data_IF_709341473880
#
_entry.id   IF_709341473880
#
_cell.length_a   1.000
_cell.length_b   1.000
_cell.length_c   1.000
_cell.angle_alpha   90.00
_cell.angle_beta   90.00
_cell.angle_gamma   90.00
#
_symmetry.space_group_name_H-M   'P 1'
#
loop_
_entity.id
_entity.type
_entity.pdbx_description
1 polymer ?
#
# COMPACT_ATOMS: atom_id res chain seq x y z
N UNK A 1 4.82 -17.16 35.84
CA UNK A 1 4.40 -17.30 34.66
C UNK A 1 3.55 -18.55 34.55
N UNK A 2 3.92 -19.44 35.39
CA UNK A 2 2.97 -21.05 35.43
C UNK A 2 1.81 -20.42 36.58
N UNK A 3 1.70 -19.61 37.40
CA UNK A 3 0.48 -19.17 38.40
C UNK A 3 -0.37 -18.50 37.26
N UNK A 4 0.06 -17.74 36.46
CA UNK A 4 -0.85 -16.58 35.95
C UNK A 4 -1.24 -17.42 34.60
N UNK A 5 -0.64 -18.43 33.93
CA UNK A 5 -1.69 -19.95 32.70
C UNK A 5 -2.36 -20.09 33.96
N UNK A 6 -2.04 -20.62 34.82
CA UNK A 6 -3.28 -21.08 35.97
C UNK A 6 -4.34 -20.21 35.84
N UNK A 7 -4.19 -19.17 36.75
CA UNK A 7 -5.62 -18.22 36.69
C UNK A 7 -5.93 -17.77 35.63
N UNK A 8 -5.40 -17.73 34.53
CA UNK A 8 -6.00 -17.23 33.43
C UNK A 8 -6.62 -18.62 32.50
N UNK A 9 -6.74 -19.92 33.42
CA UNK A 9 -7.56 -21.16 32.81
C UNK A 9 -6.76 -21.78 31.02
N UNK A 10 -5.65 -21.43 31.00
CA UNK A 10 -5.45 -21.77 29.68
C UNK A 10 -4.64 -23.09 29.50
N UNK A 11 -4.32 -23.62 30.62
CA UNK A 11 -4.14 -25.03 31.08
C UNK A 11 -5.39 -25.95 31.32
N UNK A 12 -6.60 -25.72 31.07
CA UNK A 12 -7.69 -26.24 31.48
C UNK A 12 -8.43 -26.46 29.58
N UNK A 13 -8.30 -27.53 29.25
CA UNK A 13 -8.98 -27.94 28.01
C UNK A 13 -10.41 -28.76 28.09
N UNK A 14 -11.36 -28.71 29.22
CA UNK A 14 -12.23 -29.42 29.30
C UNK A 14 -13.73 -28.90 28.69
N UNK A 15 -13.39 -27.63 29.41
CA UNK A 15 -14.93 -26.34 29.28
C UNK A 15 -14.86 -25.25 29.46
N UNK A 16 -15.04 -24.40 27.90
CA UNK A 16 -14.65 -22.94 28.16
C UNK A 16 -15.77 -21.99 28.73
N UNK A 17 -16.63 -22.76 28.79
CA UNK A 17 -17.64 -22.03 29.72
C UNK A 17 -17.13 -21.89 31.61
N UNK A 18 -16.62 -22.57 31.67
CA UNK A 18 -15.76 -22.63 33.47
C UNK A 18 -14.81 -21.67 33.04
N UNK A 19 -14.13 -20.89 31.94
CA UNK A 19 -13.88 -19.47 32.11
C UNK A 19 -14.97 -18.04 32.19
N UNK A 20 -15.86 -18.48 31.72
CA UNK A 20 -16.97 -17.20 32.00
C UNK A 20 -17.14 -17.07 33.59
N UNK A 21 -16.84 -18.22 34.59
CA UNK A 21 -17.82 -18.43 36.05
C UNK A 21 -16.39 -16.94 36.74
N UNK A 22 -15.23 -17.17 36.40
CA UNK A 22 -14.03 -16.88 37.37
C UNK A 22 -13.67 -15.36 36.33
N UNK A 23 -14.74 -14.46 35.57
CA UNK A 23 -14.35 -13.60 34.37
C UNK A 23 -13.28 -12.68 34.99
N UNK A 24 -13.36 -12.33 36.12
CA UNK A 24 -12.35 -11.17 36.69
C UNK A 24 -11.28 -11.06 37.25
N UNK A 25 -10.86 -12.60 37.51
CA UNK A 25 -9.59 -13.05 37.80
C UNK A 25 -8.53 -13.50 36.42
N UNK A 26 -9.98 -13.94 35.94
CA UNK A 26 -9.30 -14.69 34.21
C UNK A 26 -8.73 -13.30 33.02
N UNK A 27 -9.41 -12.31 33.51
CA UNK A 27 -9.06 -11.04 32.68
C UNK A 27 -8.15 -10.27 33.38
N UNK A 28 -7.70 -10.11 34.46
CA UNK A 28 -6.85 -9.92 35.48
C UNK A 28 -5.52 -10.34 34.89
N UNK A 29 -5.49 -11.76 34.86
CA UNK A 29 -4.12 -12.70 34.84
C UNK A 29 -3.77 -12.68 33.18
N UNK A 30 -4.76 -12.55 32.36
CA UNK A 30 -4.40 -12.06 30.79
C UNK A 30 -3.88 -10.51 30.78
N UNK A 31 -4.29 -9.82 31.18
CA UNK A 31 -3.74 -8.47 31.32
C UNK A 31 -2.41 -8.43 31.78
N UNK A 32 -1.84 -9.46 33.05
CA UNK A 32 -0.15 -9.78 33.84
C UNK A 32 0.46 -10.36 32.67
N UNK A 33 -0.17 -11.68 32.01
CA UNK A 33 0.57 -12.26 30.90
C UNK A 33 1.30 -11.21 30.41
N UNK A 34 -0.03 -10.36 28.96
CA UNK A 34 0.50 -9.65 27.93
C UNK A 34 1.54 -8.61 28.43
N UNK A 35 1.39 -7.99 30.05
CA UNK A 35 2.53 -6.87 30.26
C UNK A 35 4.12 -7.78 30.25
N UNK A 36 4.11 -8.97 31.21
CA UNK A 36 4.79 -9.43 31.52
C UNK A 36 5.88 -10.38 30.29
N UNK A 37 5.28 -10.73 29.32
CA UNK A 37 5.62 -11.65 28.26
C UNK A 37 6.36 -10.01 27.41
N UNK A 38 5.53 -8.93 27.21
CA UNK A 38 5.94 -7.52 26.59
C UNK A 38 7.11 -7.27 26.88
N UNK A 39 7.19 -7.08 28.09
CA UNK A 39 8.42 -6.28 28.92
C UNK A 39 9.59 -7.39 29.67
N UNK A 40 9.87 -8.78 29.41
CA UNK A 40 10.75 -9.70 30.04
C UNK A 40 11.12 -10.53 28.94
N UNK A 41 12.18 -10.56 28.62
CA UNK A 41 13.20 -11.50 27.62
C UNK A 41 12.65 -13.12 28.62
N UNK A 42 12.92 -13.15 29.90
CA UNK A 42 12.37 -14.40 30.88
C UNK A 42 11.28 -14.88 30.57
N UNK A 43 10.54 -14.08 30.06
CA UNK A 43 8.59 -14.51 30.09
C UNK A 43 8.41 -14.88 28.69
N UNK A 44 9.15 -14.22 27.66
CA UNK A 44 8.90 -14.64 26.66
C UNK A 44 9.71 -15.86 26.06
N UNK A 45 11.14 -16.95 26.89
CA UNK A 45 11.67 -17.65 26.96
C UNK A 45 10.90 -19.02 27.66
N UNK A 46 10.25 -18.60 28.83
CA UNK A 46 8.55 -19.44 29.34
C UNK A 46 7.60 -19.50 28.59
N UNK A 47 7.30 -18.43 28.04
CA UNK A 47 6.01 -19.03 27.25
C UNK A 47 6.69 -19.75 25.44
N UNK A 48 7.41 -20.02 25.52
CA UNK A 48 7.77 -21.13 24.50
C UNK A 48 7.94 -22.30 25.39
N UNK A 49 8.20 -22.53 25.77
CA UNK A 49 8.72 -23.80 26.93
C UNK A 49 7.53 -23.83 27.80
N UNK A 50 6.08 -22.87 28.09
CA UNK A 50 4.92 -23.30 28.51
C UNK A 50 3.90 -24.24 26.70
N UNK A 51 4.31 -23.67 25.48
CA UNK A 51 3.71 -23.74 24.31
C UNK A 51 2.91 -23.12 24.22
N UNK A 52 2.51 -21.61 24.70
CA UNK A 52 1.03 -20.71 25.26
C UNK A 52 0.79 -20.74 24.19
N UNK A 53 0.95 -20.45 22.85
CA UNK A 53 0.74 -20.61 21.70
C UNK A 53 -0.08 -21.58 21.28
N UNK A 54 0.25 -22.85 21.52
CA UNK A 54 -0.58 -24.37 21.05
C UNK A 54 -1.96 -23.89 22.06
N UNK A 55 -1.65 -23.78 23.25
CA UNK A 55 -2.94 -23.68 24.85
C UNK A 55 -4.10 -22.83 23.90
N UNK A 56 -3.67 -21.52 23.58
CA UNK A 56 -4.65 -20.14 22.77
C UNK A 56 -5.23 -20.86 21.73
N UNK A 57 -4.33 -21.22 20.59
CA UNK A 57 -5.04 -22.11 19.55
C UNK A 57 -6.08 -22.86 20.01
N UNK A 58 -6.11 -23.64 21.04
CA UNK A 58 -7.07 -24.31 21.09
C UNK A 58 -7.85 -24.45 21.58
N UNK A 59 -8.09 -23.56 22.27
CA UNK A 59 -9.12 -22.53 23.37
C UNK A 59 -9.68 -21.86 22.03
N UNK A 60 -9.26 -21.04 21.24
CA UNK A 60 -10.26 -20.29 20.25
C UNK A 60 -10.71 -21.21 19.54
N UNK A 61 -10.21 -22.38 18.84
CA UNK A 61 -10.57 -23.26 18.16
C UNK A 61 -11.86 -24.11 18.66
N UNK A 62 -12.36 -24.28 20.17
CA UNK A 62 -13.29 -24.68 20.79
C UNK A 62 -14.30 -23.61 21.31
N UNK A 63 -13.89 -22.47 21.16
CA UNK A 63 -15.12 -21.64 21.36
C UNK A 63 -15.69 -20.83 20.20
N UNK A 64 -15.86 -21.68 18.89
CA UNK A 64 -16.47 -20.82 18.10
C UNK A 64 -17.64 -21.01 18.12
N UNK A 65 -18.52 -21.55 19.07
CA UNK A 65 -20.16 -22.00 19.31
C UNK A 65 -20.92 -21.49 20.38
N UNK A 66 -19.78 -20.58 21.40
CA UNK A 66 -20.03 -20.28 22.55
C UNK A 66 -19.59 -18.51 22.32
N UNK A 67 -20.68 -17.88 22.85
CA UNK A 67 -20.20 -16.03 23.09
C UNK A 67 -19.58 -16.14 24.49
N UNK A 68 -17.96 -16.60 24.30
CA UNK A 68 -17.17 -16.18 25.07
C UNK A 68 -17.12 -15.15 25.45
N UNK A 69 -17.05 -14.34 26.61
CA UNK A 69 -17.07 -13.10 26.81
C UNK A 69 -16.41 -12.16 26.41
N UNK A 70 -16.13 -11.43 25.38
CA UNK A 70 -14.97 -10.36 24.58
C UNK A 70 -13.99 -10.48 24.89
N UNK A 71 -14.02 -9.82 26.33
CA UNK A 71 -12.54 -9.61 26.83
C UNK A 71 -11.56 -10.85 26.67
N UNK A 72 -12.03 -11.62 27.31
CA UNK A 72 -11.16 -12.77 26.88
C UNK A 72 -10.75 -13.16 26.08
N UNK A 73 -11.32 -13.44 25.26
CA UNK A 73 -11.05 -13.94 23.67
C UNK A 73 -10.32 -12.29 23.37
N UNK A 74 -10.51 -11.34 23.30
CA UNK A 74 -9.53 -9.81 22.86
C UNK A 74 -8.01 -10.37 23.40
N UNK A 75 -8.06 -10.68 24.97
CA UNK A 75 -6.81 -10.96 25.14
C UNK A 75 -6.03 -12.45 25.20
N UNK A 76 -6.60 -13.20 24.63
CA UNK A 76 -6.02 -14.79 24.33
C UNK A 76 -5.69 -13.93 22.90
N UNK A 77 -6.49 -13.08 21.84
CA UNK A 77 -5.62 -12.87 20.40
C UNK A 77 -4.26 -11.74 20.70
N UNK A 78 -4.38 -10.48 21.57
CA UNK A 78 -3.82 -10.25 21.71
C UNK A 78 -2.03 -10.92 22.67
N UNK A 79 -2.39 -12.40 23.24
CA UNK A 79 -1.68 -13.28 23.76
C UNK A 79 -0.50 -13.47 22.30
N UNK A 80 -1.61 -14.17 21.33
CA UNK A 80 -1.36 -14.57 19.67
C UNK A 80 -0.13 -13.48 19.46
N UNK A 81 -1.10 -12.53 19.19
CA UNK A 81 -0.21 -11.53 18.76
C UNK A 81 1.16 -11.07 19.29
N UNK A 82 1.30 -10.77 20.76
CA UNK A 82 2.25 -10.74 21.02
C UNK A 82 3.64 -11.61 21.17
N UNK A 83 3.31 -13.17 20.87
CA UNK A 83 4.35 -14.27 21.00
C UNK A 83 4.65 -14.08 19.57
N UNK A 84 3.39 -13.72 18.27
CA UNK A 84 3.72 -14.16 16.98
C UNK A 84 4.61 -12.75 15.94
N UNK A 85 4.59 -11.81 17.26
CA UNK A 85 5.64 -10.20 17.04
C UNK A 85 6.75 -10.58 17.64
N UNK A 86 7.35 -11.58 18.98
CA UNK A 86 8.71 -11.31 19.46
C UNK A 86 8.93 -12.65 18.86
N UNK A 87 8.68 -13.63 18.83
CA UNK A 87 9.28 -14.72 17.95
C UNK A 87 8.74 -15.80 16.68
N UNK A 88 9.89 -15.47 16.04
CA UNK A 88 9.60 -16.05 14.31
C UNK A 88 8.98 -17.35 14.48
N UNK A 89 9.79 -18.05 15.33
CA UNK A 89 9.20 -19.35 15.40
C UNK A 89 7.87 -19.80 15.20
N UNK A 90 7.42 -19.23 16.21
CA UNK A 90 5.63 -19.20 16.98
C UNK A 90 5.13 -19.07 15.50
N UNK A 91 4.96 -17.85 14.52
CA UNK A 91 4.78 -17.52 13.32
C UNK A 91 4.78 -18.79 12.31
N UNK A 92 6.12 -19.63 12.59
CA UNK A 92 5.99 -21.03 11.73
C UNK A 92 5.19 -21.80 12.25
N UNK A 93 5.64 -22.32 14.09
CA UNK A 93 4.41 -23.25 14.43
C UNK A 93 2.99 -22.95 14.29
N UNK A 94 2.58 -21.39 14.29
CA UNK A 94 0.94 -20.93 14.14
C UNK A 94 0.17 -21.55 12.41
N UNK A 95 1.26 -21.13 11.54
CA UNK A 95 1.19 -21.60 10.23
C UNK A 95 1.25 -22.64 9.54
N UNK A 96 2.23 -24.09 10.19
CA UNK A 96 2.12 -24.88 9.76
C UNK A 96 1.93 -26.28 10.22
N UNK A 97 1.54 -26.03 11.93
CA UNK A 97 1.00 -27.15 12.85
C UNK A 97 -0.18 -26.65 13.80
N UNK A 98 -0.52 -25.43 14.31
CA UNK A 98 -1.72 -25.30 14.78
C UNK A 98 -2.71 -24.80 13.95
N UNK A 99 -2.90 -24.82 12.80
CA UNK A 99 -3.55 -24.34 11.84
C UNK A 99 -3.89 -22.64 12.43
N UNK A 100 -2.92 -21.66 12.66
CA UNK A 100 -3.39 -20.54 13.47
C UNK A 100 -4.00 -19.00 12.32
N UNK A 101 -3.69 -19.39 10.71
CA UNK A 101 -3.77 -18.57 9.59
C UNK A 101 -6.02 -19.08 10.23
N UNK A 102 -5.93 -20.48 10.09
CA UNK A 102 -7.65 -20.80 9.94
C UNK A 102 -8.27 -20.16 11.42
N UNK A 103 -7.83 -20.71 12.60
CA UNK A 103 -8.14 -20.09 14.08
C UNK A 103 -8.46 -18.86 14.01
N UNK A 104 -7.29 -17.73 13.50
CA UNK A 104 -7.44 -16.28 13.76
C UNK A 104 -8.51 -15.85 12.20
N UNK A 105 -8.49 -16.06 11.55
CA UNK A 105 -9.38 -16.02 10.59
C UNK A 105 -10.87 -15.69 10.90
N UNK A 106 -11.11 -17.39 11.41
CA UNK A 106 -12.44 -17.39 12.12
C UNK A 106 -12.78 -16.64 13.18
N UNK A 107 -11.49 -16.29 14.08
CA UNK A 107 -11.80 -15.16 15.29
C UNK A 107 -12.29 -13.81 14.97
N UNK A 108 -11.34 -13.18 13.47
CA UNK A 108 -11.96 -12.56 12.98
C UNK A 108 -13.45 -12.30 12.32
N UNK A 109 -13.74 -13.60 11.88
CA UNK A 109 -14.80 -13.47 11.20
C UNK A 109 -16.03 -13.20 12.22
N UNK A 110 -15.52 -14.10 13.08
CA UNK A 110 -16.67 -13.88 14.42
C UNK A 110 -16.64 -12.45 15.03
N UNK A 111 -15.67 -11.85 15.41
CA UNK A 111 -15.47 -10.47 15.99
C UNK A 111 -16.44 -9.80 15.00
N UNK A 112 -16.73 -9.71 13.80
CA UNK A 112 -16.64 -8.88 12.61
C UNK A 112 -18.27 -9.31 12.27
N UNK A 113 -19.14 -10.26 12.97
CA UNK A 113 -20.20 -10.95 12.78
C UNK A 113 -20.77 -11.24 11.03
N UNK A 114 -19.72 -11.82 10.49
CA UNK A 114 -19.91 -11.70 9.14
C UNK A 114 -21.00 -12.43 8.51
N UNK A 115 -21.89 -12.34 7.79
CA UNK A 115 -23.28 -12.98 7.31
C UNK A 115 -22.75 -13.54 5.58
N UNK A 116 -22.58 -14.84 5.17
CA UNK A 116 -22.46 -15.28 3.68
C UNK A 116 -23.50 -15.26 2.97
N UNK A 117 -23.51 -14.57 1.43
CA UNK A 117 -24.51 -14.62 0.99
C UNK A 117 -24.12 -15.66 -0.37
N UNK A 118 -22.75 -15.67 -0.49
CA UNK A 118 -22.05 -16.46 -1.53
C UNK A 118 -20.72 -16.83 -1.18
N UNK A 119 -19.69 -17.40 -2.06
CA UNK A 119 -18.55 -18.03 -2.08
C UNK A 119 -17.98 -16.61 -2.25
N UNK A 120 -17.29 -16.57 -1.24
CA UNK A 120 -16.53 -15.13 -0.73
C UNK A 120 -17.30 -13.67 -1.10
N UNK A 121 -18.32 -14.11 -0.71
CA UNK A 121 -19.62 -12.78 -1.08
C UNK A 121 -20.22 -12.62 0.61
N UNK A 122 -19.42 -12.08 1.13
CA UNK A 122 -20.61 -11.57 2.45
C UNK A 122 -21.75 -10.60 1.79
N UNK A 123 -23.00 -10.49 3.21
CA UNK A 123 -23.93 -9.68 2.72
C UNK A 123 -23.34 -8.12 3.45
N UNK A 124 -23.83 -7.24 2.38
CA UNK A 124 -23.80 -5.56 2.50
C UNK A 124 -24.87 -5.15 3.37
N UNK A 125 -25.19 -4.69 4.46
CA UNK A 125 -26.36 -4.25 5.27
C UNK A 125 -25.49 -3.02 5.31
N UNK A 126 -26.49 -1.89 4.46
CA UNK A 126 -25.69 -0.37 4.76
C UNK A 126 -26.51 -0.02 6.14
N UNK A 127 -27.52 -0.53 6.79
CA UNK A 127 -28.42 0.25 7.87
C UNK A 127 -27.22 -0.51 8.92
N UNK A 128 -26.17 -1.19 8.46
CA UNK A 128 -25.73 -1.93 10.05
C UNK A 128 -25.03 -1.05 11.17
N UNK A 129 -25.28 -1.46 12.61
CA UNK A 129 -24.70 -0.25 13.54
C UNK A 129 -23.49 -0.38 13.38
N UNK A 130 -22.76 0.47 14.11
CA UNK A 130 -21.28 -0.05 14.25
C UNK A 130 -21.07 -0.45 15.30
N UNK A 131 -19.42 -1.12 14.67
CA UNK A 131 -19.27 -2.41 16.11
C UNK A 131 -18.73 -1.68 17.13
N UNK A 132 -19.59 -2.53 17.90
CA UNK A 132 -19.17 -2.56 19.76
C UNK A 132 -17.67 -2.10 19.55
N UNK A 133 -17.17 -1.25 20.84
CA UNK A 133 -15.97 -1.17 21.36
C UNK A 133 -15.15 -2.74 21.32
N UNK A 134 -15.61 -3.67 22.08
CA UNK A 134 -14.95 -4.97 21.88
C UNK A 134 -14.93 -5.56 20.79
N UNK A 135 -16.02 -6.02 20.17
CA UNK A 135 -15.92 -6.31 18.66
C UNK A 135 -14.98 -5.76 18.08
N UNK A 136 -14.73 -4.77 17.65
CA UNK A 136 -13.35 -3.40 17.14
C UNK A 136 -12.16 -3.92 17.53
N UNK A 137 -11.89 -4.25 19.13
CA UNK A 137 -10.43 -4.30 19.55
C UNK A 137 -10.40 -5.85 19.11
N UNK A 138 -10.99 -6.62 20.00
CA UNK A 138 -10.79 -7.93 19.13
C UNK A 138 -10.73 -8.21 17.27
N UNK A 139 -11.61 -7.76 16.71
CA UNK A 139 -11.08 -7.74 15.61
C UNK A 139 -9.26 -7.55 15.08
N UNK A 140 -9.08 -6.28 15.96
CA UNK A 140 -7.68 -5.50 15.63
C UNK A 140 -6.67 -6.70 16.09
N UNK A 141 -6.83 -6.90 17.07
CA UNK A 141 -5.85 -7.70 17.70
C UNK A 141 -6.06 -9.08 16.78
N UNK A 142 -7.20 -9.69 15.73
CA UNK A 142 -7.35 -11.02 15.46
C UNK A 142 -6.24 -10.36 13.86
N UNK A 143 -7.04 -9.10 13.43
CA UNK A 143 -6.06 -8.27 12.12
C UNK A 143 -4.49 -8.83 12.59
N UNK A 144 -3.90 -8.00 13.82
CA UNK A 144 -2.53 -7.84 13.76
C UNK A 144 -1.90 -9.35 14.21
N UNK A 145 -2.10 -9.99 14.66
CA UNK A 145 -1.64 -11.74 14.76
C UNK A 145 -1.96 -12.12 12.97
N UNK A 146 -2.75 -12.25 12.82
CA UNK A 146 -2.63 -12.17 11.62
C UNK A 146 -1.73 -12.21 10.39
N UNK A 147 -1.74 -10.55 10.46
CA UNK A 147 -0.20 -9.84 9.78
C UNK A 147 1.14 -10.49 9.83
N UNK A 148 1.41 -10.97 11.26
CA UNK A 148 2.42 -11.08 11.69
C UNK A 148 2.85 -13.06 11.42
N UNK A 149 1.82 -13.68 11.41
CA UNK A 149 1.77 -15.14 10.72
C UNK A 149 1.82 -15.15 9.38
N UNK A 150 1.27 -14.37 8.27
CA UNK A 150 1.27 -14.06 6.54
C UNK A 150 2.11 -13.40 6.43
N UNK A 151 3.10 -12.76 7.67
CA UNK A 151 4.38 -12.14 6.88
C UNK A 151 5.54 -12.34 5.48
N UNK A 152 6.01 -13.76 5.42
CA UNK A 152 6.48 -15.09 4.47
C UNK A 152 5.55 -15.60 3.63
N UNK A 153 4.63 -15.60 3.45
CA UNK A 153 3.67 -16.02 2.95
C UNK A 153 3.58 -15.92 1.07
N UNK A 154 4.07 -15.47 0.63
CA UNK A 154 4.50 -15.11 -0.69
C UNK A 154 3.68 -15.82 -1.68
N UNK A 155 3.93 -16.93 -1.95
CA UNK A 155 3.91 -17.83 -2.48
C UNK A 155 2.84 -19.04 -2.15
N UNK A 156 1.74 -18.90 -3.57
CA UNK A 156 0.45 -19.18 -3.22
C UNK A 156 1.23 -20.92 -4.03
N UNK A 157 1.48 -22.03 -3.21
CA UNK A 157 1.92 -23.34 -3.65
C UNK A 157 0.70 -24.46 -4.00
N UNK A 158 -0.22 -24.17 -3.96
CA UNK A 158 -1.77 -24.92 -4.14
C UNK A 158 -2.83 -24.14 -4.27
N UNK A 159 -3.83 -24.93 -4.42
CA UNK A 159 -5.33 -24.15 -4.70
C UNK A 159 -6.11 -23.93 -3.07
N UNK A 160 -5.41 -25.17 -2.34
CA UNK A 160 -6.32 -24.83 -0.70
C UNK A 160 -5.57 -23.89 -0.22
N UNK A 161 -4.34 -23.10 -0.52
CA UNK A 161 -3.76 -21.67 0.08
C UNK A 161 -4.45 -20.67 -0.60
N UNK A 162 -4.89 -20.72 -1.91
CA UNK A 162 -5.44 -20.01 -3.15
C UNK A 162 -7.01 -19.63 -2.21
N UNK A 163 -7.57 -20.29 -2.04
CA UNK A 163 -8.86 -20.47 -1.43
C UNK A 163 -9.05 -19.62 0.19
N UNK A 164 -7.59 -20.19 1.10
CA UNK A 164 -7.62 -19.53 2.11
C UNK A 164 -7.47 -18.27 2.04
N UNK A 165 -6.69 -17.48 1.25
CA UNK A 165 -6.25 -15.94 1.16
C UNK A 165 -7.44 -15.65 0.54
N UNK A 166 -8.29 -16.31 -0.34
CA UNK A 166 -9.35 -15.27 -1.01
C UNK A 166 -10.29 -15.36 -0.13
N UNK A 167 -10.23 -16.57 0.72
CA UNK A 167 -11.57 -15.89 1.80
C UNK A 167 -11.45 -15.02 2.89
N UNK A 168 -9.90 -14.68 3.43
CA UNK A 168 -9.22 -13.81 4.25
C UNK A 168 -9.42 -12.60 3.50
N UNK A 169 -9.07 -12.92 2.27
CA UNK A 169 -9.25 -11.18 1.65
C UNK A 169 -11.19 -10.46 1.48
N UNK A 170 -11.81 -11.63 1.32
CA UNK A 170 -13.25 -11.49 1.30
C UNK A 170 -13.68 -11.18 2.63
N UNK A 171 -13.13 -11.44 3.77
CA UNK A 171 -13.54 -10.72 5.04
C UNK A 171 -12.84 -9.21 5.56
N UNK A 172 -11.60 -9.52 4.95
CA UNK A 172 -11.12 -7.59 4.88
C UNK A 172 -11.80 -7.01 3.96
N UNK A 173 -12.54 -7.25 2.75
CA UNK A 173 -13.33 -6.19 1.98
C UNK A 173 -14.54 -5.97 3.42
N UNK A 174 -14.74 -6.88 3.69
CA UNK A 174 -15.74 -6.61 4.61
C UNK A 174 -15.26 -5.67 6.10
N UNK A 175 -14.58 -5.87 6.57
CA UNK A 175 -13.86 -5.00 7.66
C UNK A 175 -13.54 -3.90 6.98
N UNK A 176 -13.05 -3.40 6.23
CA UNK A 176 -13.19 -1.77 5.43
C UNK A 176 -14.80 -1.51 5.16
N UNK A 177 -15.23 -2.30 4.76
CA UNK A 177 -16.73 -2.07 4.89
C UNK A 177 -17.61 -1.37 5.69
N UNK A 178 -17.06 -2.20 7.08
CA UNK A 178 -17.54 -2.07 8.35
C UNK A 178 -17.22 -1.04 9.38
N UNK A 179 -17.95 -0.28 10.30
CA UNK A 179 -17.41 1.08 11.14
C UNK A 179 -17.12 0.41 12.01
N UNK A 180 -16.19 1.22 13.25
CA UNK A 180 -16.36 1.05 14.41
C UNK A 180 -16.86 2.03 15.55
N UNK A 181 -17.03 2.19 16.53
CA UNK A 181 -17.91 3.08 17.45
C UNK A 181 -16.98 4.57 17.65
N UNK A 182 -16.26 4.61 16.92
CA UNK A 182 -16.05 5.88 16.47
C UNK A 182 -14.69 6.11 15.49
N UNK A 183 -14.55 7.46 15.01
CA UNK A 183 -13.52 7.37 13.63
C UNK A 183 -12.72 7.00 14.00
N UNK A 184 -11.39 7.00 14.90
CA UNK A 184 -10.38 6.61 15.43
C UNK A 184 -10.49 5.30 15.34
N UNK A 185 -11.31 4.55 16.12
CA UNK A 185 -11.44 3.28 16.00
C UNK A 185 -11.59 2.72 14.40
N UNK A 186 -12.94 3.29 13.69
CA UNK A 186 -12.81 2.86 12.83
C UNK A 186 -11.37 2.96 11.72
N UNK A 187 -10.39 4.05 11.51
CA UNK A 187 -9.18 4.05 10.87
C UNK A 187 -8.01 3.62 11.79
N UNK A 188 -8.34 2.82 13.02
CA UNK A 188 -7.41 1.86 13.52
C UNK A 188 -7.80 0.79 12.85
N UNK A 189 -8.82 0.25 12.98
CA UNK A 189 -9.16 -1.04 12.06
C UNK A 189 -9.47 -0.96 10.86
N UNK A 190 -9.30 -0.02 10.05
CA UNK A 190 -8.92 -0.12 8.59
C UNK A 190 -7.23 -0.21 8.24
N UNK A 191 -6.66 0.76 9.05
CA UNK A 191 -5.55 0.48 8.89
C UNK A 191 -4.36 -0.77 9.14
N UNK A 192 -5.10 -1.67 10.25
CA UNK A 192 -4.83 -3.26 10.66
C UNK A 192 -5.33 -3.71 9.31
N UNK A 193 -6.21 -4.03 8.81
CA UNK A 193 -6.75 -4.45 7.55
C UNK A 193 -6.39 -4.33 6.30
N UNK A 194 -5.95 -2.96 5.95
CA UNK A 194 -5.11 -2.35 4.89
C UNK A 194 -3.42 -3.37 4.74
N UNK A 195 -3.26 -3.57 6.17
CA UNK A 195 -1.46 -3.70 6.05
C UNK A 195 -1.84 -4.99 5.96
N UNK A 196 -2.67 -6.15 6.75
CA UNK A 196 -2.76 -7.25 5.95
C UNK A 196 -3.15 -7.46 4.80
N UNK A 197 -3.91 -7.08 4.16
CA UNK A 197 -4.30 -6.93 2.91
C UNK A 197 -2.97 -6.71 1.69
N UNK A 198 -2.07 -6.13 2.24
CA UNK A 198 -0.54 -5.82 1.50
C UNK A 198 -0.01 -7.57 1.50
N UNK A 199 -0.07 -8.16 2.49
CA UNK A 199 0.34 -9.71 2.53
C UNK A 199 -0.21 -10.77 1.65
N UNK A 200 -1.70 -10.82 1.22
CA UNK A 200 -2.90 -11.19 0.40
C UNK A 200 -1.83 -11.26 -0.79
N UNK A 201 -1.83 -12.73 -1.73
CA UNK A 201 -1.36 -12.72 -3.18
C UNK A 201 -2.24 -12.17 -3.73
N UNK A 202 -1.55 -11.37 -4.84
CA UNK A 202 -2.42 -10.37 -5.59
C UNK A 202 -3.41 -10.91 -6.22
N UNK A 203 -3.37 -12.44 -6.70
CA UNK A 203 -4.26 -12.88 -7.78
C UNK A 203 -5.01 -13.38 -6.59
N UNK A 204 -5.25 -13.01 -5.17
CA UNK A 204 -6.44 -13.73 -4.62
C UNK A 204 -7.53 -12.20 -4.22
N UNK A 205 -6.50 -11.05 -4.56
CA UNK A 205 -7.45 -9.21 -4.52
C UNK A 205 -8.76 -9.44 -5.41
N UNK A 206 -8.62 -10.23 -6.22
CA UNK A 206 -10.43 -10.05 -7.05
C UNK A 206 -11.55 -10.13 -6.15
N UNK A 207 -11.38 -10.35 -5.25
CA UNK A 207 -12.61 -10.35 -3.92
C UNK A 207 -12.95 -9.22 -3.98
N UNK A 208 -11.65 -8.43 -3.81
CA UNK A 208 -12.17 -6.72 -3.38
C UNK A 208 -13.32 -6.39 -4.11
N UNK A 209 -13.46 -6.35 -5.33
CA UNK A 209 -14.38 -6.31 -6.22
C UNK A 209 -15.32 -7.27 -6.54
N UNK A 210 -17.01 -7.21 -6.37
CA UNK A 210 -17.90 -8.14 -6.64
C UNK A 210 -18.76 -8.14 -7.71
N UNK A 211 -19.42 -9.01 -8.43
CA UNK A 211 -20.53 -8.07 -9.27
C UNK A 211 -21.86 -7.06 -8.42
N UNK A 212 -21.99 -6.25 -8.98
CA UNK A 212 -22.85 -5.46 -8.30
C UNK A 212 -24.52 -6.31 -9.00
N UNK A 213 -25.74 -6.34 -7.25
CA UNK A 213 -26.90 -6.48 -8.09
C UNK A 213 -27.45 -5.17 -8.24
N UNK A 214 -28.38 -5.34 -8.97
CA UNK A 214 -29.44 -4.15 -9.47
C UNK A 214 -30.23 -3.31 -8.53
N UNK A 215 -30.12 -3.91 -7.64
CA UNK A 215 -30.77 -2.68 -5.88
C UNK A 215 -29.99 -2.39 -5.29
N UNK A 216 -28.49 -2.26 -6.04
CA UNK A 216 -27.50 -1.61 -4.71
C UNK A 216 -27.33 -0.25 -5.03
N UNK A 217 -27.38 1.28 -4.26
CA UNK A 217 -27.06 2.42 -4.58
C UNK A 217 -25.85 2.46 -4.68
N UNK A 218 -24.84 1.45 -4.86
CA UNK A 218 -23.24 1.32 -4.58
C UNK A 218 -22.81 2.10 -5.81
N UNK A 219 -21.21 2.59 -5.42
CA UNK A 219 -20.36 2.74 -6.41
C UNK A 219 -20.04 2.11 -7.15
N UNK A 220 -20.44 1.88 -8.96
CA UNK A 220 -20.45 0.84 -9.45
C UNK A 220 -19.39 1.62 -10.94
N UNK A 221 -18.41 0.28 -11.23
CA UNK A 221 -17.68 0.14 -12.50
C UNK A 221 -17.68 -0.48 -13.14
N UNK A 222 -18.58 -0.18 -14.32
CA UNK A 222 -18.49 -1.47 -15.47
C UNK A 222 -19.17 -2.89 -15.03
N UNK A 223 -20.19 -3.22 -13.95
CA UNK A 223 -21.21 -3.90 -13.25
C UNK A 223 -20.68 -4.79 -11.89
N UNK A 224 -19.41 -3.69 -11.76
CA UNK A 224 -18.59 -4.32 -10.36
C UNK A 224 -19.24 -3.40 -9.49
N UNK A 225 -19.05 -3.90 -8.42
CA UNK A 225 -18.99 -2.71 -7.04
C UNK A 225 -17.72 -2.28 -6.41
N UNK A 226 -17.27 -1.09 -6.83
CA UNK A 226 -16.25 -0.59 -6.30
C UNK A 226 -15.81 0.03 -4.58
N UNK A 227 -17.38 -0.43 -3.57
CA UNK A 227 -17.07 0.45 -2.51
C UNK A 227 -16.16 0.41 -1.71
N UNK A 228 -15.27 -0.83 -1.36
CA UNK A 228 -14.03 -1.25 -1.07
C UNK A 228 -12.79 -0.51 -1.46
N UNK A 229 -12.44 -0.48 -2.60
CA UNK A 229 -11.90 0.33 -3.70
C UNK A 229 -12.02 2.03 -3.10
N UNK A 230 -12.91 2.58 -3.70
CA UNK A 230 -13.57 4.03 -2.82
C UNK A 230 -13.03 4.37 -1.15
N UNK A 231 -13.24 3.41 -0.58
CA UNK A 231 -12.83 3.07 0.53
C UNK A 231 -10.99 3.13 0.90
N UNK A 232 -10.25 2.36 0.21
CA UNK A 232 -8.77 3.03 0.47
C UNK A 232 -8.50 4.05 -0.31
N UNK A 233 -9.07 4.30 -1.13
CA UNK A 233 -9.30 5.45 -1.89
C UNK A 233 -9.28 6.74 -0.88
N UNK A 234 -9.56 6.83 -0.05
CA UNK A 234 -10.66 7.69 0.92
C UNK A 234 -9.56 7.75 2.40
N UNK A 235 -9.40 6.95 2.65
CA UNK A 235 -8.16 6.62 3.70
C UNK A 235 -6.89 6.88 3.07
N UNK A 236 -6.20 6.76 1.91
CA UNK A 236 -5.34 7.14 1.23
C UNK A 236 -5.32 9.10 0.86
N UNK A 237 -6.57 9.31 0.64
CA UNK A 237 -6.37 10.98 0.53
C UNK A 237 -6.56 11.25 2.06
N UNK A 238 -7.20 11.03 3.06
CA UNK A 238 -7.19 10.95 4.61
C UNK A 238 -6.02 11.58 5.10
N UNK A 239 -4.99 10.21 4.93
CA UNK A 239 -3.27 10.15 5.13
C UNK A 239 -2.67 11.28 4.54
N UNK A 240 -3.09 11.29 3.37
CA UNK A 240 -2.20 12.64 2.67
C UNK A 240 -2.32 13.79 3.40
N UNK A 241 -3.51 14.22 3.98
CA UNK A 241 -4.01 15.01 4.45
C UNK A 241 -3.39 15.46 5.85
N UNK A 242 -3.51 14.05 6.74
CA UNK A 242 -2.95 14.33 7.54
C UNK A 242 -1.31 14.71 8.00
N UNK A 243 -0.74 14.52 6.97
CA UNK A 243 0.52 15.05 6.79
C UNK A 243 1.66 14.71 7.66
N UNK A 244 1.37 13.44 8.52
CA UNK A 244 2.48 12.86 9.62
C UNK A 244 2.31 11.44 9.12
N UNK A 245 3.65 10.93 9.83
CA UNK A 245 3.56 9.26 9.62
C UNK A 245 3.54 8.64 8.26
N UNK A 246 3.74 9.19 7.42
CA UNK A 246 3.51 8.89 5.93
C UNK A 246 3.65 7.19 5.43
N UNK A 247 5.24 6.83 6.06
CA UNK A 247 6.00 5.62 5.89
C UNK A 247 5.21 4.80 6.61
N UNK A 248 4.12 4.71 7.93
CA UNK A 248 3.56 3.51 8.49
C UNK A 248 1.62 3.61 8.26
N UNK A 249 1.50 5.21 7.58
CA UNK A 249 0.00 5.33 7.37
C UNK A 249 -0.53 5.08 5.92
N UNK A 250 0.66 5.94 5.30
CA UNK A 250 0.35 5.92 3.63
C UNK A 250 0.87 5.09 2.70
N UNK A 251 2.09 4.86 3.05
CA UNK A 251 2.97 3.84 2.65
C UNK A 251 2.14 2.21 2.04
N UNK A 252 1.49 1.71 2.85
CA UNK A 252 1.19 0.10 2.84
C UNK A 252 -0.25 0.53 1.81
N UNK A 253 -1.32 1.35 1.89
CA UNK A 253 -2.35 2.01 1.01
C UNK A 253 -2.41 2.05 -0.40
N UNK A 254 -1.01 2.69 -0.94
CA UNK A 254 -0.50 3.33 -1.47
C UNK A 254 0.25 1.66 -2.63
N UNK A 255 0.98 0.99 -2.00
CA UNK A 255 1.36 -0.19 -2.06
C UNK A 255 0.10 -1.18 -2.82
N UNK A 256 -0.97 -1.75 -1.78
CA UNK A 256 -1.63 -1.63 -1.91
C UNK A 256 -2.49 -1.94 -3.20
N UNK A 257 -2.59 -0.66 -3.18
CA UNK A 257 -3.58 0.41 -4.53
C UNK A 257 -2.95 -0.14 -6.14
N UNK A 258 -1.37 -0.32 -5.53
CA UNK A 258 -0.44 -0.03 -7.07
C UNK A 258 -0.64 -1.28 -7.43
N UNK A 259 -0.88 -2.40 -6.72
CA UNK A 259 -0.26 -3.76 -7.13
C UNK A 259 -2.25 -4.34 -7.48
N UNK A 260 -2.81 -3.82 -6.75
CA UNK A 260 -4.00 -3.96 -7.40
C UNK A 260 -4.57 -3.28 -9.14
N UNK A 261 -3.99 -2.27 -9.15
CA UNK A 261 -3.62 -1.17 -10.52
C UNK A 261 -3.02 -1.96 -11.45
N UNK A 262 -2.30 -2.48 -10.70
CA UNK A 262 -1.15 -3.58 -12.20
C UNK A 262 -2.09 -4.66 -12.64
N UNK A 263 -2.80 -5.37 -11.82
CA UNK A 263 -3.24 -6.65 -12.13
C UNK A 263 -4.76 -6.46 -12.27
N UNK A 264 -5.42 -5.45 -11.96
CA UNK A 264 -6.81 -5.59 -11.96
C UNK A 264 -7.38 -4.36 -12.69
N UNK A 265 -7.50 -4.65 -14.26
CA UNK A 265 -7.85 -3.58 -14.64
C UNK A 265 -8.97 -2.41 -14.58
N UNK A 266 -10.25 -3.27 -14.39
CA UNK A 266 -11.32 -2.56 -13.53
C UNK A 266 -11.17 -1.51 -12.75
N UNK A 267 -10.29 -1.86 -11.83
CA UNK A 267 -9.72 -1.21 -10.13
C UNK A 267 -9.24 -0.36 -10.91
N UNK A 268 -7.87 -0.31 -11.58
CA UNK A 268 -7.14 0.58 -12.83
C UNK A 268 -7.98 2.11 -13.08
N UNK A 269 -8.93 1.37 -14.18
CA UNK A 269 -9.37 2.47 -14.95
C UNK A 269 -10.69 3.04 -13.96
N UNK A 270 -11.21 2.50 -12.79
CA UNK A 270 -12.25 3.30 -11.77
C UNK A 270 -11.17 4.33 -11.14
N UNK A 271 -10.11 3.70 -10.43
CA UNK A 271 -9.48 4.87 -9.41
C UNK A 271 -8.83 5.82 -10.44
N UNK A 272 -7.88 5.23 -11.90
CA UNK A 272 -7.39 6.55 -13.05
C UNK A 272 -8.65 7.55 -13.20
N UNK A 273 -9.92 7.45 -13.43
CA UNK A 273 -11.20 8.16 -13.45
C UNK A 273 -11.37 9.24 -12.48
N UNK A 274 -10.89 8.84 -10.93
CA UNK A 274 -10.64 10.06 -9.90
C UNK A 274 -9.62 10.49 -9.96
N UNK A 275 -7.81 10.17 -9.75
CA UNK A 275 -6.91 10.25 -9.24
C UNK A 275 -6.52 11.28 -10.96
N UNK A 276 -6.55 10.77 -11.86
CA UNK A 276 -6.28 10.99 -13.17
C UNK A 276 -7.21 11.03 -14.69
N UNK A 277 -8.19 12.31 -13.95
CA UNK A 277 -9.39 12.42 -14.89
C UNK A 277 -8.69 13.06 -16.25
N UNK A 278 -8.97 13.05 -17.16
CA UNK A 278 -9.00 13.74 -18.75
C UNK A 278 -8.55 15.00 -18.40
N UNK A 279 -7.32 15.37 -18.44
CA UNK A 279 -6.46 16.72 -18.72
C UNK A 279 -7.76 17.99 -19.55
N UNK A 280 -8.16 19.11 -18.86
CA UNK A 280 -8.61 20.07 -19.63
C UNK A 280 -8.01 21.61 -19.05
N UNK A 281 -7.60 21.66 -18.00
CA UNK A 281 -6.94 22.82 -17.82
C UNK A 281 -5.58 22.33 -17.22
N UNK A 282 -4.11 23.12 -17.80
CA UNK A 282 -3.19 22.92 -17.74
C UNK A 282 -2.18 24.49 -17.41
N UNK A 283 -3.35 25.31 -16.83
CA UNK A 283 -2.60 26.61 -16.70
C UNK A 283 -1.53 26.62 -15.42
N UNK A 284 -2.04 25.60 -14.03
CA UNK A 284 -0.86 25.51 -13.37
C UNK A 284 -0.08 24.33 -12.87
N UNK A 285 0.66 24.61 -12.70
CA UNK A 285 1.83 23.14 -12.72
C UNK A 285 0.81 22.26 -11.91
N UNK A 286 1.31 20.63 -12.00
CA UNK A 286 0.56 19.26 -11.96
C UNK A 286 0.87 19.39 -10.33
N UNK A 287 2.00 19.77 -9.06
CA UNK A 287 1.94 19.93 -8.42
C UNK A 287 0.96 20.56 -7.46
N UNK A 288 0.51 21.94 -7.91
CA UNK A 288 -0.40 23.15 -7.78
C UNK A 288 -1.59 22.55 -7.43
N UNK A 289 -2.70 22.84 -6.09
CA UNK A 289 -4.11 22.75 -6.24
C UNK A 289 -3.85 21.84 -5.13
N UNK A 290 -5.41 21.41 -4.92
CA UNK A 290 -6.24 20.24 -3.59
C UNK A 290 -6.67 19.20 -4.22
N UNK A 291 -6.71 18.92 -5.52
CA UNK A 291 -6.78 17.05 -6.03
C UNK A 291 -5.91 16.28 -5.62
N UNK A 292 -6.66 15.53 -5.70
CA UNK A 292 -5.72 13.90 -5.85
C UNK A 292 -4.55 13.60 -6.13
N UNK A 293 -4.46 14.19 -7.76
CA UNK A 293 -3.59 14.35 -8.62
C UNK A 293 -2.63 15.25 -8.21
N UNK A 294 -2.78 16.60 -7.58
CA UNK A 294 -1.89 17.65 -6.91
C UNK A 294 -0.92 17.39 -5.80
N UNK A 295 -1.56 16.13 -4.66
CA UNK A 295 -1.51 15.56 -3.47
C UNK A 295 -0.03 14.79 -3.85
N UNK A 296 -0.56 13.89 -4.78
CA UNK A 296 0.63 12.78 -5.11
C UNK A 296 1.27 13.19 -6.30
N UNK A 297 1.30 14.20 -7.02
CA UNK A 297 2.64 14.99 -7.68
C UNK A 297 3.71 15.64 -6.99
N UNK A 298 2.97 15.91 -5.78
CA UNK A 298 3.73 16.83 -4.66
C UNK A 298 4.63 15.88 -3.93
N UNK A 299 3.96 14.41 -3.78
CA UNK A 299 4.59 13.43 -3.03
C UNK A 299 6.00 12.84 -3.96
N UNK A 300 5.95 12.78 -5.28
CA UNK A 300 7.02 12.33 -6.05
C UNK A 300 8.32 13.21 -5.62
N UNK A 301 8.12 14.08 -5.38
CA UNK A 301 9.42 15.09 -4.79
C UNK A 301 9.22 15.19 -2.91
N UNK A 302 9.15 14.36 -2.24
CA UNK A 302 8.84 14.05 -0.94
C UNK A 302 10.53 13.62 -0.60
N UNK A 303 10.79 14.25 0.55
CA UNK A 303 11.97 14.15 1.16
C UNK A 303 12.25 12.44 1.83
N UNK A 304 11.30 11.50 1.85
CA UNK A 304 11.85 10.35 2.15
C UNK A 304 11.31 9.78 1.26
N UNK A 305 12.24 9.07 1.08
CA UNK A 305 12.64 8.28 -0.30
C UNK A 305 11.82 6.88 -0.58
N UNK A 306 11.35 6.55 0.65
CA UNK A 306 9.75 5.32 0.40
C UNK A 306 8.75 6.08 0.25
N UNK A 307 8.43 7.18 0.46
CA UNK A 307 6.97 7.61 0.14
C UNK A 307 7.20 8.19 -1.72
N UNK A 308 8.58 8.80 -1.61
CA UNK A 308 8.49 9.52 -3.06
C UNK A 308 8.43 8.25 -4.57
N UNK A 309 9.07 7.21 -3.61
CA UNK A 309 9.05 6.00 -4.99
C UNK A 309 7.69 5.57 -4.91
N UNK A 310 6.80 5.19 -3.72
CA UNK A 310 5.71 4.90 -3.54
C UNK A 310 5.08 5.54 -4.67
N UNK A 311 4.47 6.61 -4.22
CA UNK A 311 3.62 7.63 -5.12
C UNK A 311 3.93 8.02 -6.51
N UNK A 312 5.14 7.92 -6.88
CA UNK A 312 5.57 7.93 -8.60
C UNK A 312 4.97 6.54 -8.92
N UNK A 313 5.75 5.41 -8.46
CA UNK A 313 4.96 4.27 -8.93
C UNK A 313 3.73 4.10 -9.02
N UNK A 314 2.92 4.68 -8.00
CA UNK A 314 1.48 4.26 -8.18
C UNK A 314 0.58 5.40 -9.30
N UNK A 315 1.58 6.49 -9.29
CA UNK A 315 0.86 7.30 -10.62
C UNK A 315 1.90 6.93 -11.79
N UNK A 316 2.77 5.97 -12.68
CA UNK A 316 3.35 5.59 -13.49
C UNK A 316 2.42 4.26 -13.52
N UNK A 317 1.82 3.38 -12.94
CA UNK A 317 1.08 2.55 -13.06
C UNK A 317 -0.31 3.04 -13.42
N UNK A 318 -1.21 3.87 -13.19
CA UNK A 318 -2.58 4.16 -13.97
C UNK A 318 -1.98 4.93 -15.19
N UNK A 319 -0.77 5.07 -15.15
CA UNK A 319 -0.57 6.00 -16.38
C UNK A 319 -0.33 4.55 -17.83
N UNK A 320 -0.29 3.13 -17.28
CA UNK A 320 -0.14 1.93 -17.54
C UNK A 320 1.45 1.88 -17.90
N UNK A 321 2.35 2.64 -17.07
CA UNK A 321 3.65 2.43 -16.88
C UNK A 321 4.07 3.04 -18.28
N UNK A 322 3.46 4.15 -18.94
CA UNK A 322 4.04 4.57 -20.07
C UNK A 322 4.75 6.53 -19.80
N UNK A 323 5.95 6.53 -20.28
CA UNK A 323 7.03 7.51 -19.78
C UNK A 323 5.84 8.55 -20.32
N UNK A 324 5.40 8.94 -21.60
CA UNK A 324 4.56 10.10 -22.33
C UNK A 324 3.68 9.99 -21.16
N UNK A 325 2.51 9.75 -21.13
CA UNK A 325 0.93 9.28 -20.40
C UNK A 325 1.82 9.90 -18.78
N UNK A 326 2.38 9.26 -18.31
CA UNK A 326 3.23 9.84 -16.86
C UNK A 326 3.77 11.73 -16.72
N UNK A 327 4.55 11.73 -17.74
CA UNK A 327 5.07 13.15 -18.31
C UNK A 327 3.30 14.15 -18.52
N UNK A 328 2.64 13.84 -18.88
CA UNK A 328 1.54 14.79 -19.18
C UNK A 328 0.58 15.10 -18.37
N UNK A 329 0.67 13.60 -17.29
CA UNK A 329 0.10 14.30 -16.15
C UNK A 329 0.86 15.02 -14.82
N UNK A 330 2.18 14.87 -14.51
CA UNK A 330 3.17 14.60 -13.47
C UNK A 330 4.07 16.29 -14.08
N UNK A 331 4.69 16.19 -15.43
CA UNK A 331 5.62 16.88 -16.01
C UNK A 331 7.22 16.55 -15.70
N UNK A 332 7.90 16.25 -16.26
CA UNK A 332 9.19 15.91 -16.14
C UNK A 332 10.18 15.96 -15.11
N UNK A 333 9.98 17.29 -14.56
CA UNK A 333 10.62 18.22 -13.39
C UNK A 333 10.09 16.45 -12.20
N UNK A 334 8.96 16.29 -12.24
CA UNK A 334 8.26 15.66 -10.88
C UNK A 334 8.78 13.93 -11.41
N UNK A 335 8.77 13.93 -12.62
CA UNK A 335 8.49 12.40 -13.22
C UNK A 335 10.32 11.51 -12.46
N UNK A 336 11.32 12.83 -13.19
CA UNK A 336 12.10 12.17 -13.23
C UNK A 336 13.03 11.32 -12.13
N UNK A 337 13.24 11.39 -10.91
CA UNK A 337 13.11 10.31 -10.28
C UNK A 337 13.16 9.38 -10.26
N UNK A 338 11.35 8.94 -10.68
CA UNK A 338 11.29 7.85 -11.13
C UNK A 338 12.06 6.95 -12.65
N UNK A 339 12.01 7.69 -13.75
CA UNK A 339 12.37 7.80 -14.74
C UNK A 339 14.19 7.20 -14.82
N UNK A 340 14.77 7.78 -14.04
CA UNK A 340 16.67 7.66 -13.31
C UNK A 340 16.77 6.37 -13.04
N UNK A 341 15.16 5.83 -11.78
CA UNK A 341 15.36 4.46 -11.47
C UNK A 341 15.16 3.71 -12.24
N UNK A 342 14.87 3.93 -13.21
CA UNK A 342 13.62 2.77 -14.23
C UNK A 342 14.55 2.54 -15.09
N UNK A 343 15.33 3.53 -15.60
CA UNK A 343 16.35 3.55 -17.08
C UNK A 343 15.20 3.96 -17.77
N UNK A 344 14.61 5.15 -17.72
CA UNK A 344 13.44 5.38 -19.06
C UNK A 344 13.55 6.99 -18.74
N UNK A 345 14.64 7.60 -18.65
CA UNK A 345 15.07 8.98 -19.06
C UNK A 345 15.09 9.17 -20.38
N UNK A 346 15.05 8.28 -21.56
CA UNK A 346 15.05 8.65 -22.55
C UNK A 346 13.61 8.63 -23.42
N UNK A 347 12.65 8.07 -22.20
CA UNK A 347 11.39 7.70 -22.95
C UNK A 347 11.18 6.20 -22.68
N UNK A 348 9.94 5.73 -22.88
CA UNK A 348 9.51 4.18 -23.19
C UNK A 348 8.55 3.78 -22.32
N UNK A 349 8.64 2.74 -21.91
CA UNK A 349 7.20 2.07 -21.23
C UNK A 349 8.35 1.00 -19.78
N UNK A 350 7.39 0.70 -18.78
CA UNK A 350 7.61 0.02 -18.42
C UNK A 350 7.54 -1.78 -18.55
N UNK A 351 8.24 -2.47 -17.50
CA UNK A 351 8.13 -4.11 -17.81
C UNK A 351 6.52 -4.59 -18.27
N UNK A 352 5.75 -3.95 -17.18
CA UNK A 352 4.53 -4.76 -17.75
C UNK A 352 3.73 -4.00 -18.98
N UNK A 353 2.97 -5.31 -19.42
CA UNK A 353 2.16 -5.21 -20.47
C UNK A 353 0.81 -4.94 -20.17
N UNK A 354 -0.05 -3.65 -20.21
CA UNK A 354 -1.53 -3.60 -20.36
C UNK A 354 -2.04 -3.73 -21.40
N UNK A 355 -3.32 -3.94 -21.48
CA UNK A 355 -4.52 -4.23 -22.75
C UNK A 355 -4.85 -2.64 -23.25
N UNK A 356 -4.38 -2.30 -24.36
CA UNK A 356 -4.99 -1.29 -25.27
C UNK A 356 -5.82 -0.96 -25.38
N UNK A 357 -6.23 0.11 -24.71
CA UNK A 357 -7.17 1.46 -24.54
C UNK A 357 -6.69 2.42 -24.63
N UNK A 358 -6.58 3.25 -25.63
CA UNK A 358 -6.14 4.58 -25.82
C UNK A 358 -6.84 5.62 -24.96
N UNK A 359 -6.26 6.60 -24.21
CA UNK A 359 -7.04 7.37 -23.64
C UNK A 359 -6.83 8.69 -24.60
N UNK A 360 -8.10 8.95 -24.79
CA UNK A 360 -8.16 9.97 -26.00
C UNK A 360 -8.26 11.39 -25.56
N UNK A 361 -7.01 11.99 -25.54
CA UNK A 361 -7.03 13.57 -25.11
C UNK A 361 -7.86 14.38 -25.54
N UNK A 362 -8.51 15.40 -24.20
CA UNK A 362 -9.35 16.31 -24.56
C UNK A 362 -9.10 17.46 -25.61
N UNK A 363 -10.11 18.17 -26.34
CA UNK A 363 -9.87 18.92 -27.00
C UNK A 363 -9.13 20.34 -26.73
N UNK A 364 -9.16 20.56 -25.14
CA UNK A 364 -8.29 22.04 -24.59
C UNK A 364 -6.92 21.41 -24.27
N UNK A 365 -6.60 20.07 -24.28
CA UNK A 365 -5.97 19.62 -23.56
C UNK A 365 -4.91 19.87 -24.97
N UNK A 366 -5.25 19.17 -26.14
CA UNK A 366 -4.65 18.56 -27.55
C UNK A 366 -4.49 20.15 -28.49
N UNK A 367 -5.19 21.43 -27.85
CA UNK A 367 -5.09 22.78 -28.19
C UNK A 367 -3.94 23.23 -28.13
N UNK A 368 -3.43 23.11 -25.94
CA UNK A 368 -2.59 23.54 -25.03
C UNK A 368 -1.27 22.80 -25.32
N UNK A 369 -1.34 21.67 -25.95
CA UNK A 369 -0.08 20.87 -26.10
C UNK A 369 1.42 21.37 -26.29
N UNK A 370 1.07 22.09 -27.51
CA UNK A 370 2.28 22.83 -28.03
C UNK A 370 2.85 24.24 -27.51
N UNK A 371 2.25 24.42 -26.09
CA UNK A 371 2.66 25.31 -25.11
C UNK A 371 3.10 24.85 -23.87
N UNK A 372 2.77 23.92 -23.78
CA UNK A 372 3.06 22.75 -22.70
C UNK A 372 4.64 22.86 -22.59
N UNK A 373 5.22 23.58 -21.34
CA UNK A 373 6.50 23.32 -21.22
C UNK A 373 6.68 22.13 -20.33
N UNK A 374 7.58 21.30 -21.18
CA UNK A 374 7.46 19.73 -21.05
C UNK A 374 8.06 19.08 -19.20
N UNK A 375 9.11 19.96 -18.78
CA UNK A 375 9.65 20.18 -17.60
C UNK A 375 9.10 20.46 -16.56
N UNK A 376 8.04 21.26 -16.46
CA UNK A 376 7.33 22.19 -15.85
C UNK A 376 5.84 21.29 -15.65
N UNK A 377 5.16 20.98 -16.73
CA UNK A 377 4.27 20.01 -17.07
C UNK A 377 2.93 21.15 -17.53
N UNK A 378 3.09 22.78 -17.52
CA UNK A 378 1.99 23.50 -17.20
C UNK A 378 2.05 24.45 -18.70
N UNK A 379 1.04 25.49 -19.40
CA UNK A 379 1.38 26.12 -20.01
C UNK A 379 2.01 27.25 -19.77
N UNK A 380 3.44 27.52 -20.21
CA UNK A 380 4.05 28.83 -19.94
C UNK A 380 3.91 29.75 -21.36
N UNK A 381 4.20 31.09 -21.31
CA UNK A 381 4.32 31.68 -22.11
C UNK A 381 5.75 31.39 -23.06
N UNK A 382 6.10 31.92 -23.80
CA UNK A 382 7.46 31.57 -24.62
C UNK A 382 8.06 32.63 -24.31
N UNK A 383 9.13 32.78 -23.07
CA UNK A 383 10.15 33.44 -22.54
C UNK A 383 11.00 33.61 -23.54
N UNK A 384 11.10 35.39 -24.06
CA UNK A 384 12.23 35.40 -24.93
C UNK A 384 13.76 34.99 -24.40
N UNK A 385 14.23 34.23 -25.11
CA UNK A 385 15.17 33.53 -25.26
C UNK A 385 16.35 34.53 -24.64
N UNK A 386 16.90 34.25 -23.04
CA UNK A 386 17.97 35.52 -22.35
C UNK A 386 19.10 35.48 -23.33
N UNK A 387 19.58 34.48 -24.33
CA UNK A 387 20.53 34.38 -24.91
C UNK A 387 20.63 35.31 -26.51
N UNK A 388 18.93 35.60 -26.69
CA UNK A 388 19.32 36.21 -28.42
C UNK A 388 19.47 37.40 -28.27
N UNK A 389 19.30 38.28 -27.04
CA UNK A 389 20.39 39.37 -27.07
C UNK A 389 21.72 39.19 -26.55
N UNK A 390 22.13 38.72 -26.32
CA UNK A 390 23.76 38.12 -26.45
C UNK A 390 24.49 38.16 -27.37
N UNK A 391 25.66 38.78 -27.57
CA UNK A 391 26.77 38.75 -28.72
C UNK A 391 27.46 37.17 -27.99
N UNK A 392 28.16 37.02 -29.24
CA UNK A 392 28.57 35.49 -29.40
C UNK A 392 30.02 35.66 -28.09
N UNK A 393 30.46 36.93 -28.14
CA UNK A 393 31.67 36.61 -26.99
C UNK A 393 30.57 36.56 -25.63
N UNK A 394 29.92 37.07 -25.26
CA UNK A 394 29.20 37.07 -24.14
C UNK A 394 28.86 35.57 -23.96
N UNK A 395 28.03 34.97 -24.99
CA UNK A 395 27.58 33.57 -24.81
C UNK A 395 28.92 32.59 -24.36
N UNK A 396 29.97 33.24 -24.99
CA UNK A 396 31.20 32.19 -24.62
C UNK A 396 31.80 32.50 -23.23
N UNK A 397 31.40 34.05 -22.99
CA UNK A 397 32.13 34.10 -21.06
C UNK A 397 31.34 33.39 -20.38
N UNK A 398 29.73 33.37 -20.47
CA UNK A 398 28.73 32.34 -20.08
C UNK A 398 29.20 31.32 -19.76
N UNK A 399 29.19 30.56 -21.16
CA UNK A 399 29.95 29.30 -21.10
C UNK A 399 30.78 28.76 -20.09
N UNK A 400 31.96 29.50 -20.18
CA UNK A 400 32.99 29.41 -20.05
C UNK A 400 32.96 29.16 -18.11
N UNK A 401 32.32 30.44 -17.95
CA UNK A 401 32.35 30.32 -16.46
C UNK A 401 31.20 29.55 -15.74
N UNK A 402 30.05 28.66 -16.67
CA UNK A 402 29.48 27.84 -16.09
C UNK A 402 30.15 26.18 -15.99
N UNK A 403 31.19 26.09 -17.33
CA UNK A 403 32.57 25.35 -17.31
C UNK A 403 32.91 25.15 -15.93
N UNK A 404 33.57 26.50 -15.37
CA UNK A 404 34.48 26.26 -14.59
C UNK A 404 34.14 26.22 -13.23
N UNK A 405 32.48 26.54 -13.26
CA UNK A 405 31.96 26.31 -11.75
C UNK A 405 31.51 25.07 -11.60
N UNK A 406 31.13 24.25 -12.35
CA UNK A 406 31.00 22.80 -12.41
C UNK A 406 32.00 22.28 -12.14
N UNK A 407 33.48 22.57 -12.99
CA UNK A 407 34.70 22.05 -12.42
C UNK A 407 34.95 21.82 -11.19
N UNK A 408 35.00 23.20 -10.75
CA UNK A 408 35.00 23.56 -9.35
C UNK A 408 33.86 23.06 -8.39
N UNK A 409 32.54 22.37 -8.32
CA UNK A 409 31.66 21.95 -8.27
C UNK A 409 32.32 20.35 -8.01
N UNK A 410 32.26 19.28 -9.32
CA UNK A 410 33.44 18.26 -9.62
C UNK A 410 34.18 17.50 -8.50
N UNK A 411 35.41 19.13 -8.70
CA UNK A 411 36.80 18.50 -7.83
C UNK A 411 36.23 19.10 -6.31
N UNK A 412 35.43 19.95 -6.25
CA UNK A 412 35.00 19.70 -4.36
C UNK A 412 34.60 18.45 -3.55
N UNK A 413 33.78 17.67 -4.71
CA UNK A 413 32.94 16.45 -4.68
C UNK A 413 31.56 16.77 -3.89
N UNK A 414 30.93 18.14 -4.28
CA UNK A 414 29.79 18.31 -3.98
C UNK A 414 29.18 18.16 -5.25
N UNK A 415 29.59 17.92 -6.47
CA UNK A 415 28.74 16.99 -7.42
C UNK A 415 29.50 16.03 -8.37
N UNK A 416 28.56 15.49 -8.68
CA UNK A 416 29.13 14.35 -9.59
C UNK A 416 28.28 14.33 -10.83
N UNK A 417 28.89 14.78 -12.15
CA UNK A 417 28.30 15.10 -13.11
C UNK A 417 27.42 14.11 -13.83
N UNK A 418 26.57 13.64 -14.35
CA UNK A 418 26.29 12.43 -14.55
C UNK A 418 24.89 12.49 -16.05
N UNK A 419 25.69 11.85 -16.87
CA UNK A 419 24.54 12.03 -18.45
C UNK A 419 23.57 10.63 -18.48
N UNK A 420 22.78 11.06 -19.74
CA UNK A 420 22.10 9.32 -19.93
C UNK A 420 22.31 9.38 -21.00
N UNK A 421 22.38 7.52 -20.84
CA UNK A 421 22.89 7.06 -21.68
C UNK A 421 21.64 6.76 -23.22
N UNK A 422 21.85 6.56 -24.62
CA UNK A 422 21.24 6.35 -25.29
C UNK A 422 19.85 5.08 -25.01
N UNK A 423 20.55 4.27 -23.89
CA UNK A 423 19.74 3.11 -23.46
C UNK A 423 18.78 3.78 -22.11
N UNK A 424 19.08 5.21 -21.89
CA UNK A 424 18.05 5.58 -20.77
C UNK A 424 18.47 5.62 -19.70
N UNK A 425 19.93 5.09 -19.11
CA UNK A 425 20.08 4.71 -18.00
C UNK A 425 21.21 5.74 -17.84
N UNK A 426 21.76 6.41 -16.32
CA UNK A 426 22.67 6.72 -16.03
C UNK A 426 23.70 6.82 -16.00
N UNK A 427 25.02 7.33 -16.84
CA UNK A 427 26.28 6.82 -15.95
C UNK A 427 27.00 8.08 -16.03
N UNK A 428 28.05 8.19 -15.36
CA UNK A 428 29.24 9.58 -15.47
C UNK A 428 29.10 10.20 -16.95
N UNK A 429 29.46 11.40 -16.69
CA UNK A 429 29.17 12.62 -17.85
C UNK A 429 29.65 11.68 -19.17
N UNK A 430 31.20 11.79 -18.63
CA UNK A 430 32.90 11.46 -19.58
C UNK A 430 31.81 9.95 -20.54
N UNK A 431 31.59 9.21 -19.60
CA UNK A 431 31.05 7.62 -20.49
C UNK A 431 29.95 7.89 -21.52
N UNK A 432 28.99 8.59 -20.37
CA UNK A 432 27.79 9.33 -21.36
C UNK A 432 28.03 9.73 -22.91
N UNK A 433 28.62 10.67 -23.10
CA UNK A 433 28.73 11.34 -23.61
C UNK A 433 30.10 10.74 -24.62
N UNK A 434 30.67 9.84 -24.47
CA UNK A 434 31.70 8.95 -25.33
C UNK A 434 30.91 8.01 -26.03
N UNK A 435 29.64 7.61 -25.83
CA UNK A 435 28.69 6.84 -26.54
C UNK A 435 27.89 7.50 -27.81
N UNK A 436 27.25 8.45 -27.02
CA UNK A 436 26.91 9.97 -28.06
C UNK A 436 27.65 9.73 -29.00
N UNK A 437 29.21 10.12 -29.35
CA UNK A 437 29.98 10.57 -30.06
C UNK A 437 30.16 8.89 -31.15
N UNK A 438 30.52 7.56 -30.36
CA UNK A 438 30.46 6.45 -31.35
C UNK A 438 29.14 6.50 -32.02
N UNK A 439 28.04 6.27 -31.42
CA UNK A 439 26.78 6.32 -32.14
C UNK A 439 26.71 7.22 -33.63
N UNK A 440 27.19 8.15 -33.82
CA UNK A 440 27.60 9.21 -35.13
C UNK A 440 28.22 9.09 -35.59
N UNK A 441 29.33 8.09 -35.43
CA UNK A 441 30.31 7.92 -36.48
C UNK A 441 30.01 6.66 -37.53
N UNK A 442 29.17 5.55 -36.64
CA UNK A 442 28.48 4.97 -37.38
C UNK A 442 27.32 4.71 -38.20
N UNK A 443 26.49 5.81 -37.90
CA UNK A 443 25.83 6.13 -39.29
C UNK A 443 25.99 7.50 -40.08
N UNK A 444 27.53 7.91 -40.44
CA UNK A 444 27.66 8.13 -41.51
C UNK A 444 28.53 7.08 -42.46
N UNK A 445 28.75 5.99 -42.52
CA UNK A 445 29.40 4.81 -43.32
C UNK A 445 28.13 4.53 -44.09
N UNK A 446 27.09 4.64 -44.09
CA UNK A 446 26.14 3.98 -44.77
C UNK A 446 25.26 4.98 -46.02
N UNK A 447 26.08 5.64 -46.55
CA UNK A 447 25.43 6.22 -47.99
C UNK A 447 26.18 5.54 -49.20
#
# INVERSE_FOLDING_TARGET
MQILVRLAKLDIVEDPLERVSEFPVIVEALKCLCNIIFNSAIAQKLSLELNLAAMLCNLLKKCKDQQLVGDIKCFDLRLLFLLSLLHTDIRSQLRQELQGVQVLTQALESSLNVRWTGEYKAAEDHDRPPLSLQETNCAIEALKALFNVTLDSWNVHSKNESHQFRYMAAILRYCLLTTGPTEDKTEELHSNAINLLSNIPVSCLDVLINPSSQEETDIKYNGMNMRAIQILLDFMEKRIDKGSSYREGLTPVLSLLTECCRTHRNIRKFIKAQVLPPLRDVSSRPEVGTTVRNKLVRLMTHVDLGVKQIAAEFLFVLCKERVDSLLKYTGYGNAAGLLAARGLLAGGRGDHWYSDDEDTDTEEYKSAKPNINLITGHLEEPMPNPMDEMTEEQKEYEAMKLVNMFDKLSRDELIKPMGVRPDGTMAPLEEAASQYHTNKQDSSDSD
#
